data_IF_865591991434
#
_entry.id   IF_865591991434
#
_cell.length_a   1.000
_cell.length_b   1.000
_cell.length_c   1.000
_cell.angle_alpha   90.00
_cell.angle_beta   90.00
_cell.angle_gamma   90.00
#
_symmetry.space_group_name_H-M   'P 1'
#
loop_
_entity.id
_entity.type
_entity.pdbx_description
1 polymer ?
#
# COMPACT_ATOMS: atom_id res chain seq x y z
N UNK A 1 -28.52 -0.63 43.04
CA UNK A 1 -28.39 -2.02 43.03
C UNK A 1 -30.09 -2.22 41.92
N UNK A 2 -29.14 -2.58 40.75
CA UNK A 2 -29.73 -3.14 39.44
C UNK A 2 -31.31 -2.79 38.56
N UNK A 3 -31.81 -2.58 37.80
CA UNK A 3 -30.84 -2.78 36.45
C UNK A 3 -32.00 -2.23 35.09
N UNK A 4 -31.42 -2.43 34.00
CA UNK A 4 -32.40 -2.46 32.78
C UNK A 4 -33.45 -1.21 31.83
N UNK A 5 -32.63 -0.54 31.88
CA UNK A 5 -32.77 -0.98 29.94
C UNK A 5 -34.16 -1.25 29.14
N UNK A 6 -34.78 -0.46 28.36
CA UNK A 6 -36.13 -0.29 28.33
C UNK A 6 -35.80 -0.10 26.39
N UNK A 7 -36.30 -0.63 25.47
CA UNK A 7 -36.77 -1.42 24.11
C UNK A 7 -37.70 -0.36 23.20
N UNK A 8 -37.25 -0.08 22.47
CA UNK A 8 -38.11 0.18 21.20
C UNK A 8 -39.56 1.10 20.95
N UNK A 9 -40.07 1.83 20.27
CA UNK A 9 -41.03 1.60 19.47
C UNK A 9 -40.82 2.40 17.72
N UNK A 10 -41.49 1.84 17.37
CA UNK A 10 -41.61 1.54 15.58
C UNK A 10 -42.36 2.44 14.70
N UNK A 11 -42.04 2.99 14.11
CA UNK A 11 -42.85 3.19 11.78
C UNK A 11 -43.34 5.00 12.46
N UNK A 12 -43.03 5.42 11.64
CA UNK A 12 -43.78 5.70 10.01
C UNK A 12 -43.62 7.38 9.55
N UNK A 13 -42.97 7.71 8.72
CA UNK A 13 -43.02 8.72 7.57
C UNK A 13 -42.91 10.30 8.18
N UNK A 14 -42.18 10.95 7.60
CA UNK A 14 -41.82 12.10 6.80
C UNK A 14 -41.04 13.08 6.92
N UNK A 15 -40.08 13.15 6.07
CA UNK A 15 -39.47 14.57 5.36
C UNK A 15 -38.50 15.75 6.18
N UNK A 16 -37.50 15.61 6.73
CA UNK A 16 -36.52 16.42 6.20
C UNK A 16 -34.96 16.28 6.18
N UNK A 17 -34.81 15.93 4.79
CA UNK A 17 -33.87 16.68 4.58
C UNK A 17 -32.54 17.95 5.11
N UNK A 18 -31.63 18.11 6.11
CA UNK A 18 -30.23 17.77 5.22
C UNK A 18 -29.35 17.94 6.29
N UNK A 19 -27.71 17.05 6.47
CA UNK A 19 -27.53 17.01 7.31
C UNK A 19 -25.93 16.11 7.53
N UNK A 20 -25.95 15.16 6.19
CA UNK A 20 -25.12 14.22 6.70
C UNK A 20 -23.57 15.39 6.68
N UNK A 21 -23.05 15.53 7.86
CA UNK A 21 -21.85 15.92 8.05
C UNK A 21 -21.38 14.46 7.70
N UNK A 22 -20.48 14.38 6.57
CA UNK A 22 -19.29 13.35 6.00
C UNK A 22 -18.51 13.69 7.26
N UNK A 23 -18.27 12.86 7.92
CA UNK A 23 -17.41 12.88 8.99
C UNK A 23 -16.34 11.60 8.10
N UNK A 24 -15.21 12.48 7.79
CA UNK A 24 -14.47 11.66 6.91
C UNK A 24 -13.47 10.50 8.02
N UNK A 25 -13.98 9.62 8.29
CA UNK A 25 -13.37 8.65 9.25
C UNK A 25 -11.91 8.12 8.95
N UNK A 26 -10.91 8.88 9.37
CA UNK A 26 -9.40 8.12 9.36
C UNK A 26 -9.87 6.82 9.09
N UNK A 27 -9.54 6.58 8.02
CA UNK A 27 -9.08 5.02 7.82
C UNK A 27 -7.48 4.62 8.29
N UNK A 28 -7.61 4.44 9.91
CA UNK A 28 -6.32 3.81 10.39
C UNK A 28 -6.37 2.43 9.74
N UNK A 29 -5.70 2.29 8.42
CA UNK A 29 -5.59 1.43 7.57
C UNK A 29 -4.62 0.42 8.83
N UNK A 30 -5.07 -0.55 9.93
CA UNK A 30 -4.08 -1.42 10.49
C UNK A 30 -3.48 -2.11 9.37
N UNK A 31 -2.35 -2.00 9.49
CA UNK A 31 -1.75 -3.24 8.21
C UNK A 31 -0.97 -3.88 9.55
N UNK A 32 -1.51 -4.78 9.92
CA UNK A 32 -1.29 -6.31 10.08
C UNK A 32 -0.92 -6.90 8.79
N UNK A 33 0.32 -7.44 9.19
CA UNK A 33 0.93 -8.14 8.08
C UNK A 33 0.53 -9.81 8.38
N UNK A 34 -0.90 -9.61 7.60
CA UNK A 34 -0.97 -10.85 8.18
C UNK A 34 -0.85 -11.63 6.57
N UNK A 35 -0.53 -13.10 7.66
CA UNK A 35 0.28 -13.88 7.06
C UNK A 35 0.17 -15.13 6.28
N UNK A 36 -1.27 -14.39 5.66
CA UNK A 36 -2.31 -15.53 5.17
C UNK A 36 -2.38 -15.32 3.50
N UNK A 37 -2.46 -16.58 2.57
CA UNK A 37 -2.36 -16.78 1.52
C UNK A 37 -3.02 -15.23 0.91
N UNK A 38 -3.08 -14.29 -0.38
CA UNK A 38 -4.69 -14.53 -0.96
C UNK A 38 -5.56 -15.22 -1.32
N UNK A 39 -6.55 -14.66 -1.36
CA UNK A 39 -8.20 -15.34 -1.38
C UNK A 39 -8.42 -14.74 -2.80
N UNK A 40 -9.88 -15.29 -3.85
CA UNK A 40 -10.24 -15.18 -5.09
C UNK A 40 -10.70 -13.36 -5.09
N UNK A 41 -10.99 -12.68 -3.89
CA UNK A 41 -11.13 -11.25 -3.46
C UNK A 41 -10.31 -10.68 -2.65
N UNK A 42 -8.80 -10.45 -2.53
CA UNK A 42 -8.22 -10.57 -1.77
C UNK A 42 -7.51 -9.16 -2.67
N UNK A 43 -7.69 -8.17 -2.16
CA UNK A 43 -7.15 -7.06 -2.66
C UNK A 43 -6.35 -5.97 -1.31
N UNK A 44 -5.31 -6.19 -1.37
CA UNK A 44 -3.93 -5.85 -0.19
C UNK A 44 -3.30 -4.87 -0.85
N UNK A 45 -3.56 -4.04 0.44
CA UNK A 45 -2.27 -2.36 0.56
C UNK A 45 -0.85 -2.90 0.96
N UNK A 46 0.17 -2.74 0.30
CA UNK A 46 1.65 -2.93 1.24
C UNK A 46 2.19 -1.73 1.48
N UNK A 47 2.67 -0.85 2.20
CA UNK A 47 3.35 0.27 2.32
C UNK A 47 4.98 -0.46 2.47
N UNK A 48 5.58 0.32 1.63
CA UNK A 48 6.90 0.21 1.73
C UNK A 48 8.32 1.58 2.24
N UNK A 49 9.09 1.47 2.79
CA UNK A 49 9.80 2.74 2.82
C UNK A 49 11.26 2.44 2.62
N UNK A 50 11.93 3.15 2.40
CA UNK A 50 13.41 3.68 1.66
C UNK A 50 13.68 4.62 1.50
N UNK A 51 15.65 4.55 1.32
CA UNK A 51 15.87 5.94 1.17
C UNK A 51 16.36 6.38 -0.20
N UNK A 52 16.12 7.62 -0.56
CA UNK A 52 16.42 7.79 -1.57
C UNK A 52 17.73 8.28 -2.18
N UNK A 53 17.94 8.43 -3.03
CA UNK A 53 19.27 8.92 -3.75
C UNK A 53 20.09 9.98 -2.82
N UNK A 54 19.30 10.73 -2.42
CA UNK A 54 19.73 11.87 -1.60
C UNK A 54 19.60 11.57 0.20
N UNK A 55 19.27 10.57 0.57
CA UNK A 55 18.92 10.14 1.94
C UNK A 55 17.84 10.37 2.39
N UNK A 56 16.98 10.61 1.87
CA UNK A 56 15.86 11.27 2.20
C UNK A 56 15.01 9.70 2.87
N UNK A 57 14.47 9.53 4.26
CA UNK A 57 13.31 8.42 3.87
C UNK A 57 11.93 8.96 3.53
N UNK A 58 11.54 7.70 2.43
CA UNK A 58 10.60 7.93 1.97
C UNK A 58 9.60 6.71 1.75
N UNK A 59 8.06 6.71 2.07
CA UNK A 59 7.52 5.71 2.06
C UNK A 59 6.20 5.35 0.28
N UNK A 60 5.91 5.07 0.15
CA UNK A 60 4.72 4.52 -0.92
C UNK A 60 4.09 3.32 -0.40
N UNK A 61 2.90 3.30 -0.96
CA UNK A 61 1.61 2.56 -1.04
C UNK A 61 1.47 1.86 -2.18
N UNK A 62 0.98 0.83 -1.87
CA UNK A 62 0.99 -0.52 -3.08
C UNK A 62 -0.59 -1.25 -2.73
N UNK A 63 -1.21 -0.70 -3.89
CA UNK A 63 -2.22 -1.79 -4.49
C UNK A 63 -2.26 -2.80 -4.73
N UNK A 64 -2.44 -4.31 -4.65
CA UNK A 64 -1.94 -5.42 -5.25
C UNK A 64 -3.37 -6.48 -5.11
N UNK A 65 -3.49 -6.88 -6.48
CA UNK A 65 -4.68 -7.82 -6.58
C UNK A 65 -4.34 -9.10 -7.16
N UNK A 66 -4.21 -9.89 -6.64
CA UNK A 66 -4.02 -11.52 -7.51
C UNK A 66 -5.48 -11.73 -8.40
N UNK A 67 -4.68 -12.40 -9.58
CA UNK A 67 -5.60 -13.10 -10.66
C UNK A 67 -6.36 -13.90 -9.70
N UNK A 68 -7.60 -13.76 -9.85
CA UNK A 68 -9.03 -14.72 -9.22
C UNK A 68 -8.82 -15.97 -9.94
N UNK A 69 -8.85 -15.77 -11.56
CA UNK A 69 -8.72 -16.92 -12.62
C UNK A 69 -7.37 -17.83 -12.57
N UNK A 70 -6.08 -17.39 -11.57
CA UNK A 70 -4.60 -18.45 -11.64
C UNK A 70 -5.64 -18.94 -10.22
N UNK A 71 -5.82 -18.37 -9.37
CA UNK A 71 -6.35 -19.24 -8.07
C UNK A 71 -7.19 -20.26 -8.03
N UNK A 72 -8.02 -19.51 -9.24
CA UNK A 72 -9.12 -20.72 -9.18
C UNK A 72 -8.96 -21.69 -10.40
N UNK A 73 -7.71 -22.07 -10.92
CA UNK A 73 -7.08 -22.76 -11.42
C UNK A 73 -6.74 -23.66 -10.48
N UNK A 74 -6.12 -23.66 -9.58
CA UNK A 74 -5.44 -24.37 -8.34
C UNK A 74 -3.82 -23.70 -7.94
N UNK A 75 -3.55 -23.06 -8.48
CA UNK A 75 -2.61 -22.63 -8.76
C UNK A 75 -2.16 -21.85 -7.32
N UNK A 76 -0.95 -21.97 -6.18
CA UNK A 76 -0.77 -21.76 -4.93
C UNK A 76 -1.08 -20.41 -5.15
N UNK A 77 -2.09 -19.45 -4.29
CA UNK A 77 -2.09 -18.29 -4.43
C UNK A 77 -0.26 -17.41 -3.36
N UNK A 78 -0.19 -16.42 -3.90
CA UNK A 78 1.28 -15.95 -3.12
C UNK A 78 1.09 -15.50 -2.08
N UNK A 79 2.01 -15.62 -1.10
CA UNK A 79 1.91 -15.14 0.16
C UNK A 79 2.27 -13.66 0.59
N UNK A 80 1.46 -13.00 1.40
CA UNK A 80 1.39 -11.87 1.93
C UNK A 80 3.01 -11.29 2.14
N UNK A 81 3.92 -12.12 2.68
CA UNK A 81 5.10 -12.18 2.99
C UNK A 81 6.21 -11.92 1.69
N UNK A 82 5.95 -12.67 0.87
CA UNK A 82 6.11 -12.69 -0.55
C UNK A 82 5.94 -11.55 -1.41
N UNK A 83 4.53 -11.19 -1.30
CA UNK A 83 4.46 -9.61 -1.45
C UNK A 83 4.77 -8.89 -1.18
N UNK A 84 5.28 -8.24 0.05
CA UNK A 84 5.77 -7.67 0.47
C UNK A 84 7.07 -7.45 0.32
N UNK A 85 7.71 -8.47 0.92
CA UNK A 85 9.12 -8.53 -0.05
C UNK A 85 9.67 -7.79 -1.52
N UNK A 86 8.98 -8.84 -2.19
CA UNK A 86 8.48 -8.02 -3.91
C UNK A 86 8.44 -6.56 -3.55
N UNK A 87 7.36 -5.67 -3.06
CA UNK A 87 7.22 -4.49 -3.07
C UNK A 87 8.45 -3.85 -2.08
N UNK A 88 9.13 -3.74 -1.53
CA UNK A 88 9.93 -3.64 -0.74
C UNK A 88 11.78 -3.55 -1.23
N UNK A 89 11.61 -4.52 -2.45
CA UNK A 89 12.45 -4.97 -3.29
C UNK A 89 12.28 -3.74 -4.42
N UNK A 90 11.07 -3.61 -4.79
CA UNK A 90 10.79 -2.33 -5.84
C UNK A 90 11.16 -1.27 -5.43
N UNK A 91 10.31 -0.93 -4.26
CA UNK A 91 10.31 0.72 -3.78
C UNK A 91 11.86 0.80 -3.72
N UNK A 92 12.88 0.22 -3.28
CA UNK A 92 14.78 0.27 -2.89
C UNK A 92 15.43 0.66 -4.05
N UNK A 93 14.88 -0.34 -5.20
CA UNK A 93 15.23 0.19 -6.82
C UNK A 93 14.84 1.33 -7.33
N UNK A 94 13.58 1.70 -7.21
CA UNK A 94 13.08 3.46 -7.93
C UNK A 94 13.67 4.30 -6.58
N UNK A 95 13.49 3.96 -5.54
CA UNK A 95 14.02 5.20 -4.42
C UNK A 95 15.49 5.47 -4.51
N UNK A 96 16.33 3.88 -5.06
CA UNK A 96 18.07 4.21 -5.03
C UNK A 96 18.13 5.25 -6.45
N UNK A 97 17.61 5.55 -7.25
CA UNK A 97 17.26 5.94 -8.88
C UNK A 97 16.98 8.36 -8.77
N UNK A 98 16.39 7.94 -7.64
CA UNK A 98 15.21 8.98 -7.12
C UNK A 98 15.84 10.53 -6.44
N UNK A 99 15.79 11.33 -6.28
CA UNK A 99 15.73 12.33 -5.02
C UNK A 99 15.09 12.27 -4.21
N UNK A 100 14.83 12.82 -2.81
CA UNK A 100 13.26 13.37 -2.45
C UNK A 100 12.55 13.45 -3.10
N UNK A 101 12.83 14.97 -4.12
CA UNK A 101 12.19 15.94 -4.72
C UNK A 101 11.33 15.24 -5.75
N UNK A 102 12.17 13.86 -6.46
CA UNK A 102 11.74 14.02 -7.37
C UNK A 102 10.92 12.55 -7.10
N UNK A 103 10.35 12.05 -6.46
CA UNK A 103 9.54 11.41 -5.25
C UNK A 103 8.37 12.17 -4.95
N UNK A 104 8.41 13.10 -4.53
CA UNK A 104 7.01 14.23 -4.03
C UNK A 104 6.95 15.20 -4.57
N UNK A 105 7.11 16.06 -5.83
CA UNK A 105 7.13 16.81 -6.01
C UNK A 105 6.47 16.80 -7.32
N UNK A 106 5.19 17.40 -7.67
CA UNK A 106 4.69 17.16 -9.15
C UNK A 106 5.46 17.69 -10.45
N UNK A 107 6.69 18.72 -10.19
CA UNK A 107 6.78 18.94 -11.46
C UNK A 107 7.90 18.00 -11.71
N UNK A 108 7.94 16.75 -11.09
CA UNK A 108 8.96 15.87 -11.74
C UNK A 108 7.98 14.18 -12.09
N UNK A 109 6.55 14.66 -11.61
CA UNK A 109 5.80 13.46 -12.03
C UNK A 109 5.84 12.64 -13.53
N UNK A 110 6.64 13.33 -14.24
CA UNK A 110 7.07 12.44 -15.64
C UNK A 110 8.22 11.66 -15.50
N UNK A 111 9.18 12.36 -14.85
CA UNK A 111 10.16 11.01 -14.73
C UNK A 111 10.04 10.49 -13.62
N UNK A 112 9.10 10.15 -12.21
CA UNK A 112 8.40 9.59 -11.52
C UNK A 112 7.67 8.19 -12.21
N UNK A 113 6.75 8.91 -12.85
CA UNK A 113 6.57 8.12 -13.75
C UNK A 113 7.21 7.09 -15.03
N UNK A 114 8.03 7.40 -15.28
CA UNK A 114 9.08 7.08 -16.47
C UNK A 114 9.62 5.71 -15.62
N UNK A 115 9.99 5.65 -14.27
CA UNK A 115 10.48 4.95 -13.26
C UNK A 115 9.77 3.58 -12.74
N UNK A 116 8.74 3.89 -12.57
CA UNK A 116 7.34 3.93 -12.32
C UNK A 116 6.94 2.78 -13.00
N UNK A 117 6.68 3.02 -14.70
CA UNK A 117 6.36 2.42 -15.94
C UNK A 117 7.59 1.18 -15.94
N UNK A 118 8.85 1.36 -15.28
CA UNK A 118 9.78 0.62 -15.81
C UNK A 118 9.51 -0.47 -14.37
N UNK A 119 9.60 -0.24 -13.20
CA UNK A 119 9.68 -0.95 -12.17
C UNK A 119 8.36 -1.33 -12.00
N UNK A 120 7.20 -1.24 -12.21
CA UNK A 120 5.77 -2.67 -11.78
C UNK A 120 5.84 -3.13 -12.11
N UNK A 121 5.78 -3.21 -13.81
CA UNK A 121 6.24 -4.98 -14.92
C UNK A 121 7.15 -6.00 -14.29
N UNK A 122 8.35 -5.16 -13.81
CA UNK A 122 9.05 -6.01 -13.38
C UNK A 122 8.43 -6.63 -11.86
N UNK A 123 7.99 -6.18 -10.95
CA UNK A 123 7.24 -6.77 -9.12
C UNK A 123 6.38 -7.25 -10.00
N UNK A 124 5.21 -6.92 -10.74
CA UNK A 124 4.44 -8.32 -11.25
C UNK A 124 5.03 -9.74 -12.10
N UNK A 125 6.44 -9.23 -12.66
CA UNK A 125 6.77 -10.65 -13.32
C UNK A 125 7.42 -11.35 -12.10
N UNK A 126 8.21 -10.75 -11.22
CA UNK A 126 8.38 -11.47 -9.73
C UNK A 126 7.83 -12.27 -9.15
N UNK A 127 6.52 -11.53 -8.98
CA UNK A 127 5.39 -11.87 -8.47
C UNK A 127 5.05 -13.83 -8.92
N UNK A 128 4.57 -13.23 -10.35
CA UNK A 128 4.08 -14.46 -11.02
C UNK A 128 5.23 -15.48 -11.48
N UNK A 129 6.31 -15.19 -11.78
CA UNK A 129 7.55 -15.92 -11.46
C UNK A 129 7.52 -16.94 -10.35
N UNK A 130 7.86 -16.47 -8.94
CA UNK A 130 7.84 -16.80 -7.48
C UNK A 130 6.88 -17.95 -7.56
N UNK A 131 5.35 -17.16 -7.69
CA UNK A 131 4.09 -18.07 -7.49
C UNK A 131 3.46 -18.64 -8.25
N UNK A 132 3.67 -18.58 -9.73
CA UNK A 132 2.88 -18.93 -10.76
C UNK A 132 1.58 -18.21 -11.31
N UNK A 133 1.18 -17.02 -10.45
CA UNK A 133 0.16 -16.36 -10.31
C UNK A 133 0.26 -14.95 -11.03
N UNK A 134 -0.20 -14.66 -11.94
CA UNK A 134 -0.23 -13.43 -12.31
C UNK A 134 -1.21 -12.23 -10.76
N UNK A 135 -0.51 -11.05 -11.10
CA UNK A 135 -1.11 -9.69 -10.07
C UNK A 135 -1.20 -8.34 -10.99
N UNK A 136 -1.86 -7.67 -10.66
CA UNK A 136 -1.73 -6.21 -10.85
C UNK A 136 -1.67 -5.42 -10.19
N UNK A 137 -1.06 -4.81 -9.56
CA UNK A 137 -0.02 -3.52 -9.17
C UNK A 137 0.19 -2.03 -9.51
N UNK A 138 -0.59 -1.45 -8.65
CA UNK A 138 -0.63 -0.09 -8.94
C UNK A 138 0.03 0.97 -7.63
N UNK A 139 1.09 1.84 -8.09
CA UNK A 139 1.50 2.52 -6.54
C UNK A 139 -0.17 3.55 -6.51
N UNK A 140 -0.13 3.85 -5.38
CA UNK A 140 -1.24 4.65 -4.77
C UNK A 140 -0.73 6.12 -4.70
N UNK A 141 -0.17 6.44 -3.45
CA UNK A 141 0.54 7.39 -3.59
C UNK A 141 2.09 7.28 -2.58
N UNK A 142 3.09 8.84 -2.97
CA UNK A 142 4.43 8.22 -2.04
C UNK A 142 4.33 9.79 -1.74
N UNK A 143 4.99 9.39 -0.40
CA UNK A 143 5.79 10.86 0.84
C UNK A 143 6.94 10.60 1.30
N UNK A 144 7.23 11.60 1.83
CA UNK A 144 8.24 12.24 2.51
C UNK A 144 7.69 11.43 4.13
N UNK A 145 8.48 10.52 4.73
CA UNK A 145 8.39 9.71 5.87
C UNK A 145 8.64 10.97 7.08
N UNK A 146 7.75 10.78 8.01
CA UNK A 146 8.10 11.86 9.25
C UNK A 146 9.49 11.38 10.24
N UNK A 147 10.13 12.19 11.01
CA UNK A 147 11.04 11.62 11.84
C UNK A 147 10.35 11.06 12.64
N UNK A 148 9.20 10.89 13.61
CA UNK A 148 8.31 10.38 14.22
C UNK A 148 7.45 8.61 14.03
N UNK A 149 7.54 8.54 12.77
CA UNK A 149 7.22 7.58 12.17
C UNK A 149 8.13 5.90 12.67
N UNK A 150 7.19 5.15 13.05
CA UNK A 150 7.62 4.08 13.86
C UNK A 150 8.56 2.92 12.85
N UNK A 151 8.83 2.98 11.56
CA UNK A 151 8.97 2.18 10.53
C UNK A 151 10.25 3.40 9.33
N UNK A 152 10.94 4.17 10.31
CA UNK A 152 11.87 4.96 9.26
C UNK A 152 12.96 4.29 9.17
N UNK A 153 13.80 3.94 7.63
CA UNK A 153 14.83 4.08 7.19
C UNK A 153 15.97 4.28 7.86
N UNK A 154 16.86 3.55 8.15
CA UNK A 154 18.58 4.51 8.48
C UNK A 154 18.81 4.86 7.17
N UNK A 155 18.99 6.12 6.99
CA UNK A 155 19.55 6.52 5.66
C UNK A 155 20.87 7.13 5.89
N UNK A 156 22.24 6.29 5.57
CA UNK A 156 23.54 6.97 6.19
C UNK A 156 23.81 7.76 4.59
N UNK A 157 24.43 8.97 4.61
CA UNK A 157 25.31 9.25 3.89
C UNK A 157 26.43 8.30 3.93
N UNK A 158 26.72 7.35 3.05
CA UNK A 158 28.43 6.68 2.72
C UNK A 158 29.39 7.89 2.19
N UNK A 159 29.60 8.25 3.59
CA UNK A 159 31.11 9.22 3.49
C UNK A 159 32.30 8.37 2.97
N UNK A 160 32.29 8.31 2.18
CA UNK A 160 33.97 7.49 0.99
C UNK A 160 34.57 8.00 2.30
N UNK A 161 35.67 7.50 2.90
CA UNK A 161 36.54 7.55 3.65
C UNK A 161 37.89 7.11 3.02
#
# INVERSE_FOLDING_TARGET
MQAMITRFCKRANVSCITGVVIAVAAVAVNVQADQHNFNLQDIRVFKAAACTKDHSPVEALYFIAASAADIGKGKPSPTSKLMKEEVDNNWRQITSRLTRDEVIEEQFADKYNAVLSEMIPRLQQAVEEKSGVSVYVSEVNSRLMDPDDQDLPTCRVEEAL
#
